data_IF_498612556225
#
_entry.id   IF_498612556225
#
_cell.length_a   1.000
_cell.length_b   1.000
_cell.length_c   1.000
_cell.angle_alpha   90.00
_cell.angle_beta   90.00
_cell.angle_gamma   90.00
#
_symmetry.space_group_name_H-M   'P 1'
#
loop_
_entity.id
_entity.type
_entity.pdbx_description
1 polymer ?
#
# COMPACT_ATOMS: atom_id res chain seq x y z
N UNK A 1 -17.84 11.80 -14.41
CA UNK A 1 -17.67 11.94 -12.68
C UNK A 1 -16.71 12.63 -12.56
N UNK A 2 -17.29 13.49 -10.85
CA UNK A 2 -16.19 14.60 -10.75
C UNK A 2 -14.96 13.62 -10.08
N UNK A 3 -13.96 13.98 -10.33
CA UNK A 3 -12.88 14.01 -9.38
C UNK A 3 -12.75 14.34 -7.84
N UNK A 4 -12.76 13.77 -7.05
CA UNK A 4 -11.89 13.89 -5.32
C UNK A 4 -10.39 13.83 -5.17
N UNK A 5 -9.49 14.70 -4.78
CA UNK A 5 -7.98 14.47 -4.55
C UNK A 5 -8.38 14.44 -2.71
N UNK A 6 -8.00 13.41 -2.32
CA UNK A 6 -7.84 13.13 -0.72
C UNK A 6 -6.30 13.83 -0.27
N UNK A 7 -5.88 14.43 0.35
CA UNK A 7 -5.05 15.20 1.02
C UNK A 7 -4.44 15.13 2.64
N UNK A 8 -3.61 14.34 2.56
CA UNK A 8 -3.42 13.86 4.62
C UNK A 8 -2.91 15.02 5.11
N UNK A 9 -3.45 14.93 6.46
CA UNK A 9 -2.43 16.42 7.10
C UNK A 9 -1.29 15.87 7.67
N UNK A 10 -0.86 17.40 7.44
CA UNK A 10 0.90 17.23 7.63
C UNK A 10 1.14 16.51 6.00
N UNK A 11 1.00 16.23 4.77
CA UNK A 11 1.77 16.06 4.17
C UNK A 11 2.68 16.76 3.58
N UNK A 12 3.79 16.34 3.12
CA UNK A 12 4.89 17.51 3.19
C UNK A 12 4.31 18.09 1.44
N UNK A 13 4.01 19.41 1.08
CA UNK A 13 4.17 20.68 0.42
C UNK A 13 5.15 19.84 -0.73
N UNK A 14 5.05 18.93 -1.42
CA UNK A 14 6.04 18.84 -3.25
C UNK A 14 5.68 19.19 -3.78
N UNK A 15 7.01 19.75 -4.71
CA UNK A 15 6.73 20.79 -6.41
C UNK A 15 5.26 19.88 -6.66
N UNK A 16 5.45 18.77 -7.19
CA UNK A 16 5.00 17.85 -8.09
C UNK A 16 2.84 17.69 -7.34
N UNK A 17 2.54 18.35 -6.32
CA UNK A 17 1.30 18.01 -5.74
C UNK A 17 0.63 16.99 -5.92
N UNK A 18 1.10 15.78 -5.60
CA UNK A 18 0.76 14.65 -5.53
C UNK A 18 -0.45 14.12 -4.58
N UNK A 19 -1.97 14.24 -4.37
CA UNK A 19 -2.61 13.79 -3.50
C UNK A 19 -2.17 12.10 -3.03
N UNK A 20 -2.60 12.00 -1.52
CA UNK A 20 -2.61 10.74 -1.31
C UNK A 20 -3.06 9.96 -1.89
N UNK A 21 -4.36 10.06 -2.24
CA UNK A 21 -5.32 9.63 -3.13
C UNK A 21 -6.40 9.99 -3.76
N UNK A 22 -6.80 9.62 -4.80
CA UNK A 22 -8.26 10.29 -6.06
C UNK A 22 -9.36 8.96 -5.88
N UNK A 23 -10.58 10.02 -5.53
CA UNK A 23 -11.52 9.37 -5.55
C UNK A 23 -12.53 9.55 -6.65
N UNK A 24 -12.72 8.10 -7.53
CA UNK A 24 -13.94 8.70 -8.67
C UNK A 24 -14.64 7.54 -9.08
N UNK A 25 -15.69 7.79 -8.21
CA UNK A 25 -17.22 7.17 -8.32
C UNK A 25 -16.87 6.45 -7.07
N UNK A 26 -17.42 4.91 -7.37
CA UNK A 26 -17.14 4.13 -6.37
C UNK A 26 -15.54 3.91 -6.05
N UNK A 27 -14.77 3.54 -7.18
CA UNK A 27 -13.03 3.72 -7.32
C UNK A 27 -12.41 4.80 -6.15
N UNK A 28 -11.19 4.62 -5.48
CA UNK A 28 -10.38 5.04 -4.89
C UNK A 28 -8.65 4.82 -4.94
N UNK A 29 -8.29 5.48 -5.53
CA UNK A 29 -6.87 5.05 -6.43
C UNK A 29 -5.95 5.44 -5.12
N UNK A 30 -4.93 5.16 -4.49
CA UNK A 30 -3.74 5.32 -3.55
C UNK A 30 -2.71 5.62 -4.38
N UNK A 31 -1.47 7.01 -4.48
CA UNK A 31 -0.77 7.47 -5.21
C UNK A 31 0.39 6.56 -4.82
N UNK A 32 1.15 6.13 -5.24
CA UNK A 32 2.32 5.48 -4.66
C UNK A 32 2.97 5.73 -3.41
N UNK A 33 2.85 4.82 -2.11
CA UNK A 33 3.36 5.50 -1.37
C UNK A 33 4.71 4.68 -0.91
N UNK A 34 5.83 5.56 -0.54
CA UNK A 34 7.02 4.81 0.19
C UNK A 34 6.98 5.26 1.11
N UNK A 35 8.30 5.21 2.04
CA UNK A 35 8.75 5.01 3.23
C UNK A 35 9.07 6.43 3.94
N UNK A 36 8.60 7.54 2.77
CA UNK A 36 8.62 8.70 2.93
C UNK A 36 8.35 9.80 1.84
N UNK A 37 8.10 11.04 2.15
CA UNK A 37 8.01 11.65 0.39
C UNK A 37 8.69 12.04 -0.46
N UNK A 38 8.72 12.05 -1.74
CA UNK A 38 9.43 11.82 -2.87
C UNK A 38 9.92 13.33 -3.11
N UNK A 39 11.70 12.84 -2.96
CA UNK A 39 12.64 13.59 -2.88
C UNK A 39 12.89 14.21 -1.24
N UNK A 40 12.19 13.83 -0.24
CA UNK A 40 12.50 13.81 1.14
C UNK A 40 13.33 13.22 1.63
N UNK A 41 13.71 12.15 1.26
CA UNK A 41 14.37 10.48 2.18
C UNK A 41 13.48 10.09 3.39
N UNK A 42 13.56 9.61 3.71
CA UNK A 42 12.77 8.23 4.44
C UNK A 42 11.96 9.10 5.77
N UNK A 43 10.59 8.91 5.92
CA UNK A 43 10.12 9.68 7.16
C UNK A 43 11.04 9.07 8.70
N UNK A 44 10.95 9.73 9.77
CA UNK A 44 11.53 9.51 11.01
C UNK A 44 11.35 7.98 11.77
N UNK A 45 9.63 7.69 11.76
CA UNK A 45 9.82 6.39 11.85
C UNK A 45 10.34 5.35 11.53
N UNK A 46 10.26 5.34 10.10
CA UNK A 46 10.81 4.76 9.09
C UNK A 46 12.15 4.48 9.24
N UNK A 47 13.47 5.32 9.41
CA UNK A 47 15.00 5.62 9.44
C UNK A 47 14.99 4.90 11.18
N UNK A 48 13.97 5.07 12.21
CA UNK A 48 15.15 4.64 13.14
C UNK A 48 15.58 5.85 13.93
N UNK A 49 16.51 5.06 15.47
CA UNK A 49 16.77 5.65 15.82
C UNK A 49 18.61 5.67 15.40
N UNK A 50 19.32 7.01 15.27
CA UNK A 50 20.19 7.25 14.49
C UNK A 50 21.26 6.81 15.47
N UNK A 51 21.71 6.50 16.28
CA UNK A 51 22.66 6.23 17.68
C UNK A 51 22.70 4.87 17.71
N UNK A 52 21.06 3.72 17.46
CA UNK A 52 20.72 2.59 17.60
C UNK A 52 20.41 1.77 16.48
N UNK A 53 20.96 1.81 15.35
CA UNK A 53 20.01 1.27 14.05
C UNK A 53 19.92 0.01 14.16
N UNK A 54 20.10 -1.19 14.83
CA UNK A 54 19.95 -2.11 15.10
C UNK A 54 18.65 -2.37 16.19
N UNK A 55 18.20 -1.02 17.14
CA UNK A 55 16.98 -1.63 17.90
C UNK A 55 15.78 -1.25 17.37
N UNK A 56 15.19 -2.29 18.19
CA UNK A 56 13.92 -1.82 17.23
C UNK A 56 13.33 -2.90 16.29
N UNK A 57 12.34 -2.59 15.84
CA UNK A 57 11.73 -3.05 14.46
C UNK A 57 12.66 -3.02 13.55
N UNK A 58 13.23 -4.45 12.62
CA UNK A 58 13.99 -4.18 11.35
C UNK A 58 13.03 -2.84 10.63
N UNK A 59 13.95 -2.18 9.72
CA UNK A 59 14.06 -1.46 8.59
C UNK A 59 12.32 -1.40 7.60
N UNK A 60 12.56 -2.58 6.82
CA UNK A 60 11.96 -3.29 6.34
C UNK A 60 10.06 -3.27 6.36
N UNK A 61 10.17 -3.79 8.11
CA UNK A 61 8.79 -3.89 8.38
C UNK A 61 8.24 -2.17 9.16
N UNK A 62 9.47 -1.44 9.32
CA UNK A 62 8.71 0.16 9.61
C UNK A 62 8.48 0.72 8.77
N UNK A 63 8.96 0.14 7.44
CA UNK A 63 8.95 0.67 6.15
C UNK A 63 7.43 0.74 5.71
N UNK A 64 6.82 -1.03 5.20
CA UNK A 64 5.92 -1.67 5.28
C UNK A 64 4.82 -0.61 5.87
N UNK A 65 4.81 -0.75 7.39
CA UNK A 65 4.19 -0.34 8.30
C UNK A 65 3.61 0.99 8.11
N UNK A 66 4.88 2.09 7.77
CA UNK A 66 4.25 3.07 7.38
C UNK A 66 3.31 3.50 6.22
N UNK A 67 4.03 3.03 5.33
CA UNK A 67 3.37 2.64 3.93
C UNK A 67 2.00 2.61 3.96
N UNK A 68 1.55 1.04 4.72
CA UNK A 68 0.37 0.55 4.66
C UNK A 68 -0.60 1.15 5.71
N UNK A 69 -0.25 1.98 6.60
CA UNK A 69 -0.70 2.75 7.63
C UNK A 69 -0.96 4.11 6.53
N UNK A 70 -0.28 5.05 5.91
CA UNK A 70 -0.67 5.98 5.28
C UNK A 70 -1.86 5.78 3.83
N UNK A 71 -1.36 4.91 3.76
CA UNK A 71 -2.67 4.38 2.16
C UNK A 71 -3.74 3.64 3.20
N UNK A 72 -3.93 2.77 4.56
CA UNK A 72 -5.11 3.40 5.66
C UNK A 72 -5.56 4.30 5.13
N UNK A 73 -5.39 5.36 5.98
CA UNK A 73 -5.67 6.81 6.46
C UNK A 73 -5.91 7.56 4.83
N UNK A 74 -5.87 7.33 3.72
CA UNK A 74 -5.88 8.11 2.87
C UNK A 74 -7.50 7.15 2.42
N UNK A 75 -7.84 5.77 2.44
CA UNK A 75 -8.67 5.41 1.39
C UNK A 75 -9.99 5.50 2.75
N UNK A 76 -9.08 5.43 4.81
CA UNK A 76 -10.58 6.23 5.81
C UNK A 76 -10.77 7.98 5.07
N UNK A 77 -10.46 8.45 4.62
CA UNK A 77 -10.85 9.57 4.50
C UNK A 77 -10.84 9.94 2.84
N UNK A 78 -11.48 8.73 2.22
CA UNK A 78 -11.85 8.91 0.97
C UNK A 78 -13.42 7.74 1.36
N UNK A 79 -13.34 7.32 2.36
CA UNK A 79 -14.51 6.00 2.82
C UNK A 79 -14.97 4.78 2.62
N UNK A 80 -13.18 4.60 2.37
CA UNK A 80 -13.37 3.19 2.37
C UNK A 80 -11.95 2.72 3.26
N UNK A 81 -11.20 1.61 2.98
CA UNK A 81 -10.15 0.86 3.48
C UNK A 81 -9.44 0.16 3.16
N UNK A 82 -7.96 -0.29 3.12
CA UNK A 82 -6.97 -1.37 2.62
C UNK A 82 -7.97 -2.94 2.55
N UNK A 83 -8.98 -2.45 3.61
CA UNK A 83 -9.62 -4.28 3.27
C UNK A 83 -10.41 -4.19 2.05
N UNK A 84 -10.91 -2.97 1.80
CA UNK A 84 -11.39 -3.00 -0.08
C UNK A 84 -10.74 -2.98 -1.02
N UNK A 85 -9.64 -3.59 -1.07
CA UNK A 85 -8.71 -3.45 -2.24
C UNK A 85 -9.38 -4.39 -2.47
N UNK A 86 -8.91 -4.00 -4.25
CA UNK A 86 -8.96 -4.84 -5.38
C UNK A 86 -8.05 -4.96 -6.63
N UNK A 87 -7.02 -3.90 -6.41
CA UNK A 87 -5.40 -4.30 -7.00
C UNK A 87 -4.05 -3.86 -6.40
N UNK A 88 -3.47 -4.07 -6.21
CA UNK A 88 -2.20 -3.84 -5.37
C UNK A 88 -0.68 -3.69 -6.13
N UNK A 89 -0.15 -2.88 -6.20
CA UNK A 89 1.31 -3.04 -6.92
C UNK A 89 2.37 -2.89 -5.74
N UNK A 90 3.54 -3.46 -6.01
CA UNK A 90 4.38 -3.28 -4.81
C UNK A 90 5.57 -3.30 -5.70
N UNK A 91 6.60 -2.28 -5.68
CA UNK A 91 7.64 -1.98 -6.19
C UNK A 91 9.28 -1.90 -5.16
N UNK A 92 9.95 -3.02 -5.58
CA UNK A 92 10.92 -3.06 -4.65
C UNK A 92 12.21 -2.82 -5.14
N UNK A 93 13.23 -2.49 -4.35
CA UNK A 93 14.48 -2.13 -4.59
C UNK A 93 15.40 -3.54 -4.78
N UNK A 94 14.78 -4.49 -4.23
CA UNK A 94 15.44 -6.13 -4.55
C UNK A 94 14.45 -6.93 -3.83
N UNK A 95 15.04 -8.23 -3.72
CA UNK A 95 14.18 -9.46 -3.52
C UNK A 95 14.01 -9.44 -2.22
N UNK A 96 15.12 -9.59 -0.91
CA UNK A 96 15.22 -9.22 0.23
C UNK A 96 14.54 -8.67 0.86
N UNK A 97 13.35 -7.18 0.76
CA UNK A 97 12.59 -6.47 0.92
C UNK A 97 10.99 -7.07 0.71
N UNK A 98 10.82 -8.46 0.28
CA UNK A 98 9.62 -8.68 -0.05
C UNK A 98 9.08 -9.23 0.90
N UNK A 99 10.05 -10.21 2.14
CA UNK A 99 9.36 -10.78 2.66
C UNK A 99 8.71 -9.88 4.18
N UNK A 100 9.38 -8.91 4.76
CA UNK A 100 9.27 -8.31 5.67
C UNK A 100 8.05 -7.31 5.30
N UNK A 101 7.81 -6.98 3.95
CA UNK A 101 6.43 -6.04 3.47
C UNK A 101 5.75 -7.23 3.44
N UNK A 102 5.30 -8.37 3.28
CA UNK A 102 4.27 -9.44 3.30
C UNK A 102 4.33 -9.89 4.53
N UNK A 103 4.93 -9.72 5.61
CA UNK A 103 4.97 -9.89 6.99
C UNK A 103 3.33 -8.80 7.70
N UNK A 104 3.93 -7.59 7.18
CA UNK A 104 3.22 -6.22 8.00
C UNK A 104 2.09 -6.35 6.95
N UNK A 105 2.05 -6.83 5.68
CA UNK A 105 0.88 -6.87 4.84
C UNK A 105 0.04 -7.80 5.58
N UNK A 106 0.11 -8.96 5.82
CA UNK A 106 -0.96 -9.97 6.32
C UNK A 106 -1.57 -9.32 7.61
N UNK A 107 -1.38 -8.16 8.42
CA UNK A 107 -2.48 -7.59 9.09
C UNK A 107 -3.25 -6.70 9.04
N UNK A 108 -2.86 -5.42 7.76
CA UNK A 108 -4.27 -4.99 6.59
C UNK A 108 -4.77 -5.78 5.48
N UNK A 109 -3.98 -6.43 4.69
CA UNK A 109 -5.32 -7.23 3.51
C UNK A 109 -5.22 -8.18 4.20
N UNK A 110 -6.99 -8.79 4.64
CA UNK A 110 -7.32 -10.04 4.68
C UNK A 110 -8.42 -10.33 3.84
N UNK A 111 -8.42 -11.86 3.86
CA UNK A 111 -9.51 -12.36 2.61
C UNK A 111 -10.71 -11.82 1.92
N UNK A 112 -11.35 -11.40 1.21
CA UNK A 112 -10.77 -11.85 -0.24
C UNK A 112 -9.66 -11.38 -0.02
N UNK A 113 -8.15 -11.37 -0.74
CA UNK A 113 -7.22 -10.70 -1.45
C UNK A 113 -7.36 -9.86 -2.28
N UNK A 114 -6.49 -8.38 -2.90
CA UNK A 114 -6.92 -8.31 -3.74
C UNK A 114 -5.89 -9.01 -4.88
N UNK A 115 -5.91 -8.70 -6.39
CA UNK A 115 -4.67 -9.05 -7.45
C UNK A 115 -3.49 -8.35 -7.19
N UNK A 116 -2.53 -8.64 -7.11
CA UNK A 116 -1.30 -8.45 -6.64
C UNK A 116 -0.24 -8.56 -7.75
N UNK A 117 0.33 -7.35 -8.02
CA UNK A 117 1.63 -7.47 -8.85
C UNK A 117 3.18 -7.24 -7.89
N UNK A 118 4.37 -7.69 -7.88
CA UNK A 118 5.56 -7.21 -7.32
C UNK A 118 6.66 -6.85 -8.83
N UNK A 119 7.35 -5.98 -8.67
CA UNK A 119 8.21 -5.50 -9.81
C UNK A 119 9.17 -5.32 -8.85
N UNK A 120 10.76 -5.78 -8.87
CA UNK A 120 11.80 -5.58 -8.62
C UNK A 120 12.17 -4.45 -9.32
N UNK A 121 12.97 -3.18 -9.26
CA UNK A 121 13.50 -2.34 -9.82
C UNK A 121 14.74 -1.19 -8.86
N UNK A 122 15.27 -1.27 -9.77
CA UNK A 122 17.17 -0.89 -9.39
C UNK A 122 17.22 0.23 -8.09
N UNK A 123 16.02 1.28 -8.28
CA UNK A 123 16.15 2.42 -6.92
C UNK A 123 14.37 3.17 -7.28
N UNK A 124 14.07 3.80 -6.07
CA UNK A 124 12.72 4.12 -5.58
C UNK A 124 13.41 5.71 -5.79
N UNK A 125 12.31 6.70 -6.01
CA UNK A 125 12.03 8.38 -5.89
C UNK A 125 12.43 8.54 -4.27
N UNK A 126 11.81 7.87 -3.54
CA UNK A 126 12.10 8.32 -2.28
C UNK A 126 14.14 8.14 -1.50
N UNK A 127 14.90 8.91 -2.00
CA UNK A 127 16.24 8.43 -1.60
C UNK A 127 15.97 7.48 -0.21
N UNK A 128 16.63 5.90 -0.15
CA UNK A 128 16.54 5.45 1.09
C UNK A 128 15.41 4.59 0.86
N UNK A 129 14.36 4.69 0.63
CA UNK A 129 13.46 3.87 -0.14
C UNK A 129 13.36 2.24 -0.53
N UNK A 130 13.02 1.42 0.01
CA UNK A 130 13.30 0.24 -0.32
C UNK A 130 11.73 -0.92 -1.33
N UNK A 131 10.80 -0.03 -0.55
CA UNK A 131 9.51 -0.58 -0.93
C UNK A 131 8.47 0.70 -1.29
N UNK A 132 8.05 1.03 -2.57
CA UNK A 132 6.74 1.17 -3.22
C UNK A 132 5.28 0.44 -3.30
N UNK A 133 4.33 1.20 -2.72
CA UNK A 133 3.07 0.63 -3.26
C UNK A 133 2.03 1.40 -3.60
N UNK A 134 1.55 1.38 -4.69
CA UNK A 134 0.07 1.41 -5.12
C UNK A 134 -1.00 0.82 -4.69
N UNK A 135 -2.43 1.03 -4.61
CA UNK A 135 -3.61 0.35 -4.06
C UNK A 135 -4.74 1.02 -4.93
N UNK A 136 -5.51 0.32 -5.65
CA UNK A 136 -7.27 0.48 -5.96
C UNK A 136 -7.93 -0.04 -5.01
N UNK A 137 -8.88 0.50 -4.40
CA UNK A 137 -10.16 0.09 -3.25
C UNK A 137 -11.21 0.12 -4.16
N UNK A 138 -12.45 -0.45 -3.27
CA UNK A 138 -13.60 -0.06 -4.09
C UNK A 138 -14.62 0.68 -2.69
N UNK A 139 -15.49 2.16 -2.66
CA UNK A 139 -15.96 2.45 -1.75
C UNK A 139 -17.19 1.05 -1.68
N UNK A 140 -17.05 0.61 -0.21
CA UNK A 140 -18.58 -0.33 -0.35
C UNK A 140 -19.96 0.44 -0.26
N UNK A 141 -19.90 1.43 -0.21
CA UNK A 141 -21.67 2.21 -0.25
C UNK A 141 -21.85 2.82 -1.19
N UNK A 142 -21.02 2.87 -2.52
CA UNK A 142 -21.29 2.95 -3.75
C UNK A 142 -20.87 1.88 -4.53
N UNK A 143 -20.29 0.83 -4.44
CA UNK A 143 -20.13 -0.33 -5.41
C UNK A 143 -21.48 -0.94 -5.08
N UNK A 144 -21.75 -1.92 -6.28
CA UNK A 144 -23.13 -2.90 -6.45
C UNK A 144 -22.43 -3.93 -5.54
N UNK A 145 -23.10 -5.01 -5.21
CA UNK A 145 -22.67 -6.13 -4.56
C UNK A 145 -21.92 -7.23 -5.52
N UNK A 146 -20.94 -7.36 -4.87
CA UNK A 146 -19.34 -8.14 -5.32
C UNK A 146 -19.99 -9.59 -6.07
N UNK A 147 -20.00 -9.88 -7.09
CA UNK A 147 -19.90 -10.90 -7.59
C UNK A 147 -19.04 -11.93 -7.02
N UNK A 148 -18.35 -12.95 -6.66
CA UNK A 148 -18.12 -13.87 -5.88
C UNK A 148 -17.65 -15.06 -7.18
N UNK A 149 -17.30 -14.93 -8.30
CA UNK A 149 -16.80 -16.53 -8.87
C UNK A 149 -15.93 -17.25 -8.19
N UNK A 150 -16.87 -18.34 -7.65
CA UNK A 150 -15.93 -19.21 -6.74
C UNK A 150 -15.86 -20.22 -7.65
N UNK A 151 -13.83 -20.54 -7.39
CA UNK A 151 -14.03 -22.18 -8.61
C UNK A 151 -13.53 -23.03 -7.55
N UNK A 152 -14.95 -23.09 -6.57
CA UNK A 152 -14.97 -24.37 -5.82
C UNK A 152 -14.36 -25.66 -6.29
N UNK A 153 -14.54 -26.14 -7.18
CA UNK A 153 -14.28 -27.35 -7.75
C UNK A 153 -12.81 -27.60 -9.07
N UNK A 154 -12.22 -26.76 -8.44
CA UNK A 154 -10.39 -26.77 -9.51
C UNK A 154 -10.06 -27.52 -9.10
N UNK A 155 -9.21 -28.71 -9.67
CA UNK A 155 -8.71 -29.72 -9.16
C UNK A 155 -7.15 -29.09 -8.19
N UNK A 156 -6.76 -27.51 -8.50
CA UNK A 156 -5.10 -27.17 -7.61
C UNK A 156 -5.77 -26.61 -6.70
N UNK A 157 -6.84 -26.23 -6.38
CA UNK A 157 -7.60 -25.06 -5.37
C UNK A 157 -7.82 -26.84 -4.14
N UNK A 158 -8.21 -27.53 -4.52
CA UNK A 158 -7.89 -29.12 -3.66
C UNK A 158 -6.65 -29.35 -3.32
N UNK A 159 -5.78 -29.34 -4.15
CA UNK A 159 -4.30 -29.71 -4.25
C UNK A 159 -3.19 -29.07 -3.34
N UNK A 160 -3.99 -27.83 -3.30
CA UNK A 160 -3.32 -26.92 -2.86
C UNK A 160 -3.56 -26.21 -1.54
N UNK A 161 -4.91 -26.57 -1.22
CA UNK A 161 -5.66 -25.65 -0.21
C UNK A 161 -5.79 -24.20 -0.04
N UNK A 162 -6.12 -23.90 -1.25
CA UNK A 162 -6.10 -22.23 -1.40
C UNK A 162 -7.55 -21.50 -1.37
#
# INVERSE_FOLDING_TARGET
>A
MPKKSIWLPGAPATPLRIPNAVKAGPWVFASGTMGGPVGGGLAPEVRGHPGLPLAGEAKGIREARYILETIEAAFKAAGTSVASGVWLNQFVTGRQHVDPYHEVRRDFVKPPRPASTTVAQPSLLAPGATVQVDMVAIDPALAPAPIVLAMAKHPLVEKYDL
#
